data_IF_715537097764
#
_entry.id   IF_715537097764
#
_cell.length_a   1.000
_cell.length_b   1.000
_cell.length_c   1.000
_cell.angle_alpha   90.00
_cell.angle_beta   90.00
_cell.angle_gamma   90.00
#
_symmetry.space_group_name_H-M   'P 1'
#
loop_
_entity.id
_entity.type
_entity.pdbx_description
1 polymer ?
#
# COMPACT_ATOMS: atom_id res chain seq x y z
N UNK A 1 17.64 -12.68 18.51
CA UNK A 1 16.75 -12.29 17.58
C UNK A 1 15.66 -11.44 17.78
N UNK A 2 16.42 -10.30 17.28
CA UNK A 2 15.75 -8.60 17.23
C UNK A 2 14.75 -8.58 16.13
N UNK A 3 13.03 -9.02 16.56
CA UNK A 3 12.13 -8.38 15.28
C UNK A 3 11.89 -6.77 15.61
N UNK A 4 12.78 -6.11 14.69
CA UNK A 4 12.09 -4.46 14.36
C UNK A 4 11.42 -4.40 13.51
N UNK A 5 10.14 -5.43 13.47
CA UNK A 5 9.06 -4.85 12.57
C UNK A 5 7.73 -5.70 12.10
N UNK A 6 7.34 -5.66 13.04
CA UNK A 6 5.93 -6.07 13.38
C UNK A 6 4.64 -5.30 13.28
N UNK A 7 4.74 -4.54 12.15
CA UNK A 7 3.50 -3.18 12.30
C UNK A 7 3.31 -3.56 10.57
N UNK A 8 2.02 -4.63 10.30
CA UNK A 8 1.49 -4.59 9.29
C UNK A 8 0.26 -4.13 9.13
N UNK A 9 -0.45 -3.78 8.21
CA UNK A 9 -1.22 -3.17 7.67
C UNK A 9 -2.17 -3.15 6.31
N UNK A 10 -3.30 -3.79 6.28
CA UNK A 10 -3.69 -3.90 5.12
C UNK A 10 -4.74 -2.50 5.17
N UNK A 11 -4.70 -2.17 3.19
CA UNK A 11 -5.17 -1.01 3.03
C UNK A 11 -6.70 -0.95 2.05
N UNK A 12 -7.30 -0.49 2.28
CA UNK A 12 -8.19 0.00 1.00
C UNK A 12 -7.94 0.97 0.01
N UNK A 13 -7.80 0.45 -1.27
CA UNK A 13 -7.21 1.58 -2.09
C UNK A 13 -7.95 2.29 -2.56
N UNK A 14 -8.92 2.78 -2.60
CA UNK A 14 -9.69 3.90 -2.73
C UNK A 14 -9.66 4.99 -1.60
N UNK A 15 -9.87 4.62 -0.33
CA UNK A 15 -9.80 5.59 0.56
C UNK A 15 -8.29 5.37 1.45
N UNK A 16 -8.01 5.03 1.64
CA UNK A 16 -6.66 4.18 2.49
C UNK A 16 -6.61 4.15 3.56
N UNK A 17 -8.47 3.58 4.08
CA UNK A 17 -8.51 2.81 5.36
C UNK A 17 -7.85 1.78 5.74
N UNK A 18 -7.35 1.68 6.72
CA UNK A 18 -7.12 0.18 7.62
C UNK A 18 -8.23 -0.76 7.23
N UNK A 19 -8.03 -1.55 6.86
CA UNK A 19 -8.75 -2.86 6.74
C UNK A 19 -8.81 -3.97 7.98
N UNK A 20 -7.37 -4.30 7.72
CA UNK A 20 -6.92 -5.17 9.12
C UNK A 20 -5.41 -4.40 9.53
N UNK A 21 -4.78 -4.84 10.73
CA UNK A 21 -3.66 -4.41 11.10
C UNK A 21 -3.33 -2.80 11.36
N UNK A 22 -2.40 -2.74 11.90
CA UNK A 22 -1.53 -1.44 12.15
C UNK A 22 -0.33 -0.51 12.03
N UNK A 23 -0.40 0.40 11.16
CA UNK A 23 1.30 0.93 11.50
C UNK A 23 0.85 2.24 12.07
N UNK A 24 2.51 2.48 12.88
CA UNK A 24 2.39 4.37 12.90
C UNK A 24 1.76 5.15 12.68
N UNK A 25 1.66 6.15 13.27
CA UNK A 25 1.31 7.42 12.60
C UNK A 25 2.04 7.92 11.51
N UNK A 26 3.30 8.30 12.02
CA UNK A 26 4.50 8.91 10.51
C UNK A 26 3.98 7.77 9.52
N UNK A 27 4.36 6.22 9.50
CA UNK A 27 4.21 5.65 8.07
C UNK A 27 2.59 5.85 7.74
N UNK A 28 2.05 5.63 8.61
CA UNK A 28 1.04 6.05 7.85
C UNK A 28 0.42 7.46 6.86
N UNK A 29 1.33 8.60 7.07
CA UNK A 29 1.30 9.67 6.54
C UNK A 29 2.07 9.45 5.06
N UNK A 30 3.06 8.52 5.67
CA UNK A 30 4.06 8.39 3.89
C UNK A 30 3.29 7.83 2.94
N UNK A 31 2.78 6.42 3.78
CA UNK A 31 1.55 5.27 2.78
C UNK A 31 1.08 6.23 2.15
N UNK A 32 0.07 7.33 2.69
CA UNK A 32 -1.47 8.44 2.20
C UNK A 32 -0.63 9.10 1.11
N UNK A 33 0.51 9.70 1.07
CA UNK A 33 1.14 10.33 0.48
C UNK A 33 1.50 9.89 -0.92
N UNK A 34 2.55 8.51 -0.47
CA UNK A 34 2.37 7.37 -1.62
C UNK A 34 1.14 7.37 -2.38
N UNK A 35 0.49 6.37 -1.70
CA UNK A 35 -0.73 5.84 -2.81
C UNK A 35 -1.69 7.30 -3.25
N UNK A 36 -1.64 8.13 -2.80
CA UNK A 36 -2.33 9.20 -3.86
C UNK A 36 -1.14 9.93 -4.90
N UNK A 37 -0.05 9.99 -4.88
CA UNK A 37 0.67 10.24 -5.95
C UNK A 37 0.84 8.81 -7.13
N UNK A 38 0.74 7.69 -6.65
CA UNK A 38 0.14 6.46 -7.61
C UNK A 38 -0.74 5.38 -7.77
N UNK A 39 -2.47 6.33 -7.55
CA UNK A 39 -3.48 5.87 -7.37
C UNK A 39 -3.44 5.07 -8.63
N UNK A 40 -3.79 5.42 -9.45
CA UNK A 40 -3.71 5.31 -10.91
C UNK A 40 -3.22 3.71 -11.41
N UNK A 41 -2.10 3.99 -11.08
CA UNK A 41 -0.94 2.70 -10.73
C UNK A 41 -1.50 1.68 -10.69
N UNK A 42 -1.71 2.01 -8.21
CA UNK A 42 -2.41 1.25 -8.05
C UNK A 42 -3.93 0.33 -8.39
N UNK A 43 -4.69 1.31 -9.05
CA UNK A 43 -5.94 0.67 -9.48
C UNK A 43 -5.71 -0.07 -10.45
N UNK A 44 -4.44 0.25 -11.79
CA UNK A 44 -3.90 -0.89 -12.64
C UNK A 44 -3.92 -1.76 -12.33
N UNK A 45 -3.04 -1.86 -11.31
CA UNK A 45 -2.06 -3.51 -11.02
C UNK A 45 -3.44 -4.41 -10.19
N UNK A 46 -4.54 -3.34 -9.12
CA UNK A 46 -5.26 -3.99 -8.78
C UNK A 46 -6.28 -4.88 -9.69
N UNK A 47 -6.79 -4.13 -11.04
CA UNK A 47 -6.98 -4.83 -12.27
C UNK A 47 -6.01 -5.94 -12.91
N UNK A 48 -5.05 -5.73 -13.00
CA UNK A 48 -4.10 -6.54 -13.51
C UNK A 48 -4.02 -8.14 -12.67
N UNK A 49 -4.26 -8.14 -11.60
CA UNK A 49 -3.77 -9.25 -10.48
C UNK A 49 -5.81 -9.91 -10.51
N UNK A 50 -6.46 -8.95 -10.62
CA UNK A 50 -8.05 -9.37 -11.08
C UNK A 50 -7.83 -10.50 -11.87
N UNK A 51 -6.93 -10.10 -13.10
CA UNK A 51 -7.16 -10.57 -14.45
C UNK A 51 -5.96 -12.06 -14.16
N UNK A 52 -5.88 -12.34 -12.90
CA UNK A 52 -4.54 -13.46 -12.95
C UNK A 52 -3.60 -12.84 -13.52
N UNK A 53 -2.74 -11.65 -13.70
CA UNK A 53 -1.74 -10.97 -14.36
C UNK A 53 -0.62 -10.59 -13.27
N UNK A 54 0.39 -10.67 -13.57
CA UNK A 54 1.35 -9.56 -12.05
C UNK A 54 1.18 -8.37 -12.47
N UNK A 55 1.30 -7.75 -11.49
CA UNK A 55 1.12 -6.38 -11.23
C UNK A 55 2.41 -5.64 -11.72
N UNK A 56 2.63 -4.50 -11.77
CA UNK A 56 3.62 -3.96 -12.13
C UNK A 56 4.46 -3.04 -11.17
N UNK A 57 6.14 -3.26 -11.16
CA UNK A 57 6.52 -2.21 -9.92
C UNK A 57 6.02 -0.71 -10.34
N UNK A 58 5.88 -0.39 -8.65
CA UNK A 58 5.17 1.09 -8.26
C UNK A 58 6.68 2.04 -7.52
N UNK A 59 6.91 2.52 -7.92
CA UNK A 59 8.27 3.26 -7.00
C UNK A 59 8.00 3.68 -5.87
N UNK A 60 8.69 3.04 -4.49
CA UNK A 60 8.78 3.29 -3.64
C UNK A 60 8.71 5.09 -3.01
N UNK A 61 8.17 6.06 -2.35
CA UNK A 61 8.10 6.83 -1.71
C UNK A 61 9.84 7.10 -1.55
N UNK A 62 10.40 8.52 -2.25
CA UNK A 62 11.96 8.28 -1.91
C UNK A 62 12.50 8.61 -0.58
#
# INVERSE_FOLDING_TARGET
MLCMGEHEAIFDLRDLNVLRGAIPRHAMALVREWAAEHRDELLEDWNLCSQLKSPKPIDPLL
#
